data_IF_432549631658
#
_entry.id   IF_432549631658
#
_cell.length_a   1.000
_cell.length_b   1.000
_cell.length_c   1.000
_cell.angle_alpha   90.00
_cell.angle_beta   90.00
_cell.angle_gamma   90.00
#
_symmetry.space_group_name_H-M   'P 1'
#
loop_
_entity.id
_entity.type
_entity.pdbx_description
1 polymer ?
2 branched ?
3 non-polymer ?
4 water ?
#
# COMPACT_ATOMS: atom_id res chain seq x y z
N UNK A 3 -19.66 -4.26 -3.22
CA UNK A 3 -18.59 -5.06 -2.57
C UNK A 3 -19.02 -6.51 -2.40
N UNK A 4 -18.08 -7.43 -2.57
CA UNK A 4 -18.38 -8.86 -2.50
C UNK A 4 -17.33 -9.68 -1.75
N UNK A 5 -16.47 -8.99 -1.00
CA UNK A 5 -15.43 -9.66 -0.21
C UNK A 5 -15.91 -10.19 1.12
N UNK A 6 -14.98 -10.43 2.04
CA UNK A 6 -15.31 -11.08 3.31
C UNK A 6 -14.90 -10.31 4.57
N UNK A 7 -14.27 -9.15 4.37
CA UNK A 7 -14.14 -8.15 5.42
C UNK A 7 -14.82 -6.89 4.88
N UNK A 8 -15.69 -6.29 5.70
CA UNK A 8 -16.38 -5.06 5.32
C UNK A 8 -15.37 -4.00 4.91
N UNK A 9 -15.69 -3.21 3.87
CA UNK A 9 -14.74 -2.19 3.45
C UNK A 9 -14.64 -1.06 4.47
N UNK A 10 -13.49 -0.41 4.51
CA UNK A 10 -13.35 0.84 5.23
C UNK A 10 -13.79 1.94 4.27
N UNK A 11 -14.96 2.52 4.50
CA UNK A 11 -15.50 3.54 3.61
C UNK A 11 -15.04 4.93 4.03
N UNK A 12 -14.69 5.75 3.04
CA UNK A 12 -14.17 7.10 3.26
C UNK A 12 -13.24 7.22 4.48
N UNK A 13 -12.20 6.37 4.56
CA UNK A 13 -11.32 6.44 5.72
C UNK A 13 -10.44 7.69 5.65
N UNK A 14 -10.33 8.39 6.78
CA UNK A 14 -9.49 9.58 6.89
C UNK A 14 -8.01 9.20 6.89
N UNK A 15 -7.21 10.04 6.24
CA UNK A 15 -5.77 9.85 6.09
C UNK A 15 -5.06 10.85 7.02
N UNK A 16 -4.12 10.37 7.85
CA UNK A 16 -3.58 9.01 7.94
C UNK A 16 -4.54 7.99 8.54
N UNK A 17 -4.50 6.78 7.99
CA UNK A 17 -5.38 5.68 8.39
C UNK A 17 -4.56 4.49 8.85
N UNK A 18 -4.99 3.82 9.91
CA UNK A 18 -4.50 2.48 10.22
C UNK A 18 -5.67 1.61 10.66
N UNK A 19 -5.78 0.42 10.09
CA UNK A 19 -6.87 -0.49 10.44
C UNK A 19 -6.50 -1.95 10.31
N UNK A 20 -7.16 -2.77 11.11
CA UNK A 20 -6.95 -4.20 11.12
C UNK A 20 -7.38 -4.84 9.79
N UNK A 21 -6.57 -5.81 9.36
CA UNK A 21 -6.93 -6.74 8.29
C UNK A 21 -7.40 -8.01 8.98
N UNK A 22 -8.71 -8.25 8.94
CA UNK A 22 -9.28 -9.42 9.62
C UNK A 22 -8.71 -10.71 9.07
N UNK A 23 -8.21 -11.55 9.98
CA UNK A 23 -7.59 -12.82 9.61
C UNK A 23 -6.15 -12.71 9.13
N UNK A 24 -5.64 -11.49 9.02
CA UNK A 24 -4.28 -11.25 8.54
C UNK A 24 -4.16 -11.44 7.04
N UNK A 25 -3.01 -11.07 6.48
CA UNK A 25 -2.78 -11.36 5.07
C UNK A 25 -2.77 -12.86 4.83
N UNK A 26 -3.37 -13.25 3.71
CA UNK A 26 -3.45 -14.64 3.30
C UNK A 26 -3.17 -14.71 1.81
N UNK A 27 -2.58 -15.82 1.38
CA UNK A 27 -2.36 -16.06 -0.04
C UNK A 27 -3.72 -15.97 -0.72
N UNK A 28 -3.79 -15.16 -1.77
CA UNK A 28 -5.00 -14.98 -2.55
C UNK A 28 -5.83 -13.76 -2.17
N UNK A 29 -5.53 -13.14 -1.04
CA UNK A 29 -6.29 -11.97 -0.59
C UNK A 29 -5.96 -10.77 -1.47
N UNK A 30 -6.99 -10.01 -1.83
CA UNK A 30 -6.86 -8.82 -2.65
C UNK A 30 -7.33 -7.60 -1.86
N UNK A 31 -6.45 -6.61 -1.73
CA UNK A 31 -6.74 -5.40 -0.96
C UNK A 31 -6.68 -4.21 -1.90
N UNK A 32 -7.78 -3.46 -1.97
CA UNK A 32 -7.85 -2.30 -2.85
C UNK A 32 -7.84 -1.01 -2.04
N UNK A 33 -7.03 -0.06 -2.48
CA UNK A 33 -7.01 1.30 -1.95
C UNK A 33 -7.45 2.20 -3.10
N UNK A 34 -8.61 2.82 -2.95
CA UNK A 34 -9.18 3.62 -4.02
C UNK A 34 -9.36 5.05 -3.51
N UNK A 35 -8.82 6.00 -4.25
CA UNK A 35 -8.88 7.39 -3.82
C UNK A 35 -8.37 8.35 -4.87
N UNK A 36 -7.84 9.48 -4.40
CA UNK A 36 -7.34 10.54 -5.26
C UNK A 36 -6.06 11.10 -4.65
N UNK A 37 -5.05 11.33 -5.49
CA UNK A 37 -3.83 11.97 -5.03
C UNK A 37 -4.12 13.47 -4.88
N UNK A 38 -3.74 14.03 -3.74
CA UNK A 38 -3.92 15.47 -3.51
C UNK A 38 -2.92 16.29 -4.33
N UNK A 39 -3.30 17.53 -4.63
CA UNK A 39 -2.51 18.39 -5.52
C UNK A 39 -1.39 19.18 -4.84
N UNK A 40 -1.68 19.79 -3.70
CA UNK A 40 -0.70 20.65 -3.05
C UNK A 40 -0.62 20.37 -1.55
N UNK A 41 -0.61 19.09 -1.21
CA UNK A 41 -0.62 18.60 0.18
C UNK A 41 0.47 17.54 0.43
N UNK A 42 1.66 17.79 -0.12
CA UNK A 42 2.82 16.91 0.02
C UNK A 42 3.24 16.23 -1.27
N UNK A 43 4.40 15.59 -1.25
CA UNK A 43 5.00 15.01 -2.46
C UNK A 43 5.06 13.48 -2.43
N UNK A 44 4.48 12.87 -1.40
CA UNK A 44 4.59 11.42 -1.20
C UNK A 44 3.31 10.86 -0.60
N UNK A 45 3.05 9.59 -0.85
CA UNK A 45 2.10 8.84 -0.03
C UNK A 45 2.59 7.42 0.12
N UNK A 46 1.99 6.66 1.03
CA UNK A 46 2.39 5.28 1.24
C UNK A 46 1.23 4.42 1.67
N UNK A 47 1.29 3.15 1.26
CA UNK A 47 0.46 2.09 1.82
C UNK A 47 1.42 1.14 2.52
N UNK A 48 1.12 0.84 3.78
CA UNK A 48 1.93 -0.06 4.59
C UNK A 48 1.15 -1.29 5.02
N UNK A 49 1.72 -2.46 4.75
CA UNK A 49 1.23 -3.73 5.27
C UNK A 49 2.13 -4.09 6.43
N UNK A 50 1.56 -4.06 7.63
CA UNK A 50 2.38 -4.06 8.84
C UNK A 50 1.84 -5.00 9.93
N UNK A 51 2.69 -5.26 10.91
CA UNK A 51 2.35 -6.07 12.07
C UNK A 51 2.04 -5.14 13.23
N UNK A 52 0.77 -5.08 13.61
CA UNK A 52 0.33 -4.21 14.68
C UNK A 52 0.37 -2.74 14.29
N UNK A 53 0.17 -1.88 15.27
CA UNK A 53 0.01 -0.45 15.03
C UNK A 53 1.26 0.38 15.29
N UNK A 54 2.37 -0.26 15.67
CA UNK A 54 3.58 0.51 15.99
C UNK A 54 4.22 1.16 14.76
N UNK A 55 4.23 0.45 13.63
CA UNK A 55 4.89 0.94 12.43
C UNK A 55 6.35 0.55 12.31
N UNK A 56 6.88 -0.18 13.29
CA UNK A 56 8.27 -0.61 13.24
C UNK A 56 8.51 -1.90 12.46
N UNK A 57 7.44 -2.62 12.19
CA UNK A 57 7.52 -3.85 11.42
C UNK A 57 6.51 -3.76 10.28
N UNK A 58 7.02 -3.36 9.12
CA UNK A 58 6.23 -3.18 7.91
C UNK A 58 6.74 -4.17 6.88
N UNK A 59 5.94 -5.19 6.58
CA UNK A 59 6.36 -6.21 5.61
C UNK A 59 6.51 -5.61 4.22
N UNK A 60 5.63 -4.67 3.87
CA UNK A 60 5.63 -4.05 2.55
C UNK A 60 5.16 -2.61 2.65
N UNK A 61 6.08 -1.70 2.33
CA UNK A 61 5.87 -0.25 2.23
C UNK A 61 5.90 0.08 0.74
N UNK A 62 4.78 0.60 0.24
CA UNK A 62 4.62 0.97 -1.17
C UNK A 62 4.47 2.48 -1.18
N UNK A 63 5.44 3.17 -1.77
CA UNK A 63 5.65 4.59 -1.48
C UNK A 63 5.94 5.42 -2.74
N UNK A 64 4.88 5.84 -3.46
CA UNK A 64 5.07 6.77 -4.58
C UNK A 64 5.59 8.13 -4.13
N UNK A 65 6.60 8.63 -4.85
CA UNK A 65 7.22 9.91 -4.56
C UNK A 65 7.24 10.78 -5.82
N UNK A 66 6.55 11.91 -5.75
CA UNK A 66 6.47 12.86 -6.86
C UNK A 66 7.68 13.79 -6.81
N UNK A 67 8.85 13.18 -6.98
CA UNK A 67 10.15 13.82 -6.77
C UNK A 67 11.12 13.19 -7.76
N UNK A 68 12.12 13.97 -8.18
CA UNK A 68 13.21 13.45 -9.01
C UNK A 68 12.70 12.72 -10.25
N UNK A 69 11.66 13.28 -10.86
CA UNK A 69 11.05 12.69 -12.05
C UNK A 69 9.81 11.86 -11.78
N UNK A 70 9.63 11.45 -10.53
CA UNK A 70 8.53 10.56 -10.14
C UNK A 70 9.00 9.12 -10.11
N UNK A 71 8.91 8.49 -8.94
CA UNK A 71 9.36 7.11 -8.79
C UNK A 71 8.62 6.50 -7.62
N UNK A 72 8.70 5.19 -7.49
CA UNK A 72 8.01 4.49 -6.41
C UNK A 72 9.02 3.64 -5.64
N UNK A 73 9.03 3.82 -4.32
CA UNK A 73 9.84 3.01 -3.42
C UNK A 73 9.04 1.83 -2.89
N UNK A 74 9.66 0.65 -2.92
CA UNK A 74 9.13 -0.55 -2.27
C UNK A 74 10.17 -1.01 -1.26
N UNK A 75 9.75 -1.23 -0.03
CA UNK A 75 10.70 -1.63 1.01
C UNK A 75 10.01 -2.38 2.14
N UNK A 76 10.84 -2.89 3.05
CA UNK A 76 10.42 -3.61 4.24
C UNK A 76 11.14 -2.99 5.43
N UNK A 77 10.40 -2.82 6.53
CA UNK A 77 10.98 -2.38 7.79
C UNK A 77 10.87 -3.54 8.78
N UNK A 78 11.99 -3.93 9.39
CA UNK A 78 12.02 -5.03 10.37
C UNK A 78 12.70 -4.55 11.62
N UNK A 79 12.10 -4.85 12.77
CA UNK A 79 12.62 -4.39 14.06
C UNK A 79 13.08 -2.93 13.99
N UNK A 80 12.28 -2.10 13.33
CA UNK A 80 12.50 -0.66 13.27
C UNK A 80 13.40 -0.15 12.16
N UNK A 81 14.05 -1.06 11.44
CA UNK A 81 15.04 -0.68 10.43
C UNK A 81 14.58 -0.96 9.01
N UNK A 82 14.75 0.03 8.14
CA UNK A 82 14.46 -0.13 6.72
C UNK A 82 15.52 -0.98 6.01
N UNK A 83 15.07 -1.77 5.04
CA UNK A 83 15.99 -2.54 4.21
C UNK A 83 16.46 -1.77 2.98
N UNK A 84 17.10 -2.48 2.04
CA UNK A 84 17.46 -1.86 0.77
C UNK A 84 16.22 -1.61 -0.08
N UNK A 85 16.07 -0.39 -0.57
CA UNK A 85 14.90 0.00 -1.35
C UNK A 85 14.93 -0.58 -2.74
N UNK A 86 13.77 -1.05 -3.19
CA UNK A 86 13.52 -1.31 -4.61
C UNK A 86 12.85 -0.06 -5.16
N UNK A 87 13.39 0.49 -6.24
CA UNK A 87 12.82 1.69 -6.84
C UNK A 87 12.43 1.45 -8.28
N UNK A 88 11.17 1.75 -8.60
CA UNK A 88 10.74 1.75 -9.98
C UNK A 88 10.68 3.20 -10.45
N UNK A 89 11.44 3.52 -11.50
CA UNK A 89 11.63 4.92 -11.91
C UNK A 89 10.54 5.42 -12.88
N UNK A 90 9.31 4.96 -12.64
CA UNK A 90 8.13 5.40 -13.37
C UNK A 90 7.05 5.74 -12.35
N UNK A 91 6.27 6.78 -12.63
CA UNK A 91 5.19 7.20 -11.74
C UNK A 91 3.84 6.94 -12.41
N UNK A 92 3.08 5.95 -11.91
CA UNK A 92 1.79 5.62 -12.52
C UNK A 92 0.61 6.42 -11.97
N UNK A 93 0.86 7.21 -10.93
CA UNK A 93 -0.14 8.10 -10.34
C UNK A 93 0.09 9.52 -10.87
N UNK A 94 -0.84 10.41 -10.56
CA UNK A 94 -0.70 11.81 -10.94
C UNK A 94 -1.37 12.68 -9.89
N UNK A 95 -0.68 13.74 -9.51
CA UNK A 95 -1.24 14.68 -8.55
C UNK A 95 -2.59 15.19 -9.01
N UNK A 96 -3.56 15.19 -8.10
CA UNK A 96 -4.90 15.64 -8.41
C UNK A 96 -5.81 14.59 -9.02
N UNK A 97 -5.28 13.40 -9.33
CA UNK A 97 -6.02 12.41 -10.11
C UNK A 97 -6.48 11.19 -9.31
N UNK A 98 -7.69 10.69 -9.62
CA UNK A 98 -8.17 9.47 -8.96
C UNK A 98 -7.35 8.25 -9.36
N UNK A 99 -7.29 7.26 -8.47
CA UNK A 99 -6.56 6.03 -8.72
C UNK A 99 -7.27 4.84 -8.09
N UNK A 100 -7.02 3.67 -8.67
CA UNK A 100 -7.40 2.41 -8.08
C UNK A 100 -6.13 1.57 -7.91
N UNK A 101 -5.78 1.29 -6.66
CA UNK A 101 -4.55 0.60 -6.33
C UNK A 101 -4.89 -0.75 -5.70
N UNK A 102 -4.48 -1.84 -6.33
CA UNK A 102 -4.88 -3.17 -5.87
C UNK A 102 -3.68 -4.04 -5.58
N UNK A 103 -3.66 -4.62 -4.38
CA UNK A 103 -2.59 -5.51 -3.95
C UNK A 103 -3.14 -6.93 -3.90
N UNK A 104 -2.55 -7.83 -4.70
CA UNK A 104 -2.89 -9.24 -4.64
C UNK A 104 -1.76 -10.01 -3.96
N UNK A 105 -2.07 -10.66 -2.85
CA UNK A 105 -1.08 -11.46 -2.13
C UNK A 105 -0.94 -12.81 -2.82
N UNK A 106 0.29 -13.15 -3.19
CA UNK A 106 0.62 -14.47 -3.73
C UNK A 106 1.64 -15.12 -2.81
N UNK A 107 1.93 -16.39 -3.02
CA UNK A 107 2.86 -17.11 -2.15
C UNK A 107 4.26 -16.48 -2.17
N UNK A 108 4.71 -16.00 -3.32
CA UNK A 108 6.08 -15.47 -3.44
C UNK A 108 6.18 -13.95 -3.38
N UNK A 109 5.07 -13.26 -3.63
CA UNK A 109 5.11 -11.82 -3.87
C UNK A 109 3.75 -11.17 -3.72
N UNK A 110 3.77 -9.85 -3.54
CA UNK A 110 2.61 -9.00 -3.79
C UNK A 110 2.63 -8.61 -5.26
N UNK A 111 1.51 -8.80 -5.94
CA UNK A 111 1.28 -8.17 -7.25
C UNK A 111 0.54 -6.85 -7.01
N UNK A 112 1.09 -5.76 -7.55
CA UNK A 112 0.52 -4.44 -7.33
C UNK A 112 0.00 -3.88 -8.65
N UNK A 113 -1.31 -3.66 -8.73
CA UNK A 113 -1.95 -3.15 -9.94
C UNK A 113 -2.38 -1.71 -9.71
N UNK A 114 -2.05 -0.85 -10.66
CA UNK A 114 -2.45 0.56 -10.60
C UNK A 114 -3.33 0.82 -11.81
N UNK A 115 -4.58 1.22 -11.55
CA UNK A 115 -5.54 1.50 -12.62
C UNK A 115 -5.64 0.35 -13.63
N UNK A 116 -5.66 -0.87 -13.11
CA UNK A 116 -5.83 -2.06 -13.94
C UNK A 116 -4.61 -2.54 -14.71
N UNK A 117 -3.43 -2.02 -14.37
CA UNK A 117 -2.19 -2.49 -14.99
C UNK A 117 -1.24 -2.96 -13.91
N UNK A 118 -0.68 -4.16 -14.07
CA UNK A 118 0.32 -4.65 -13.13
C UNK A 118 1.52 -3.72 -13.19
N UNK A 119 1.85 -3.14 -12.04
CA UNK A 119 2.89 -2.12 -11.96
C UNK A 119 4.20 -2.66 -11.38
N UNK A 120 4.10 -3.44 -10.31
CA UNK A 120 5.29 -4.04 -9.72
C UNK A 120 4.93 -5.32 -8.97
N UNK A 121 5.91 -6.22 -8.86
CA UNK A 121 5.81 -7.41 -8.02
C UNK A 121 6.87 -7.34 -6.94
N UNK A 122 6.43 -7.33 -5.68
CA UNK A 122 7.35 -7.21 -4.56
C UNK A 122 7.46 -8.56 -3.89
N UNK A 123 8.63 -9.17 -4.01
CA UNK A 123 8.83 -10.51 -3.48
C UNK A 123 9.06 -10.47 -1.98
N UNK A 124 8.28 -11.29 -1.26
CA UNK A 124 8.21 -11.20 0.20
C UNK A 124 9.57 -11.35 0.84
N UNK A 125 9.91 -10.41 1.72
CA UNK A 125 11.16 -10.46 2.47
C UNK A 125 10.97 -11.03 3.87
N UNK A 126 9.73 -10.98 4.35
CA UNK A 126 9.35 -11.51 5.66
C UNK A 126 8.01 -12.22 5.47
N UNK A 127 7.64 -13.11 6.41
CA UNK A 127 6.38 -13.83 6.24
C UNK A 127 5.15 -12.91 6.21
N UNK A 128 4.36 -12.99 5.15
CA UNK A 128 3.18 -12.13 5.02
C UNK A 128 2.09 -12.47 6.03
N UNK A 129 2.09 -13.71 6.55
CA UNK A 129 1.07 -14.12 7.52
C UNK A 129 1.08 -13.25 8.77
N UNK A 130 2.23 -12.64 9.06
CA UNK A 130 2.37 -11.82 10.27
C UNK A 130 1.78 -10.42 10.12
N UNK A 131 1.37 -10.08 8.90
CA UNK A 131 0.73 -8.79 8.65
C UNK A 131 -0.73 -8.84 9.06
N UNK A 132 -1.13 -7.92 9.92
CA UNK A 132 -2.51 -7.88 10.41
C UNK A 132 -3.12 -6.48 10.35
N UNK A 133 -2.41 -5.53 9.74
CA UNK A 133 -2.79 -4.12 9.77
C UNK A 133 -2.41 -3.44 8.46
N UNK A 134 -3.29 -2.60 7.94
CA UNK A 134 -2.97 -1.76 6.78
C UNK A 134 -3.00 -0.29 7.19
N UNK A 135 -2.00 0.47 6.76
CA UNK A 135 -1.97 1.91 6.97
C UNK A 135 -1.81 2.63 5.65
N UNK A 136 -2.42 3.81 5.55
CA UNK A 136 -2.23 4.69 4.41
C UNK A 136 -1.92 6.07 4.95
N UNK A 137 -0.87 6.70 4.44
CA UNK A 137 -0.51 8.04 4.89
C UNK A 137 -0.03 8.90 3.73
N UNK A 138 0.02 10.20 3.97
CA UNK A 138 0.54 11.14 2.99
C UNK A 138 -0.52 11.79 2.13
N UNK A 139 -0.13 12.16 0.92
CA UNK A 139 -0.89 13.11 0.10
C UNK A 139 -2.00 12.48 -0.71
N UNK A 140 -2.91 11.79 -0.03
CA UNK A 140 -4.07 11.20 -0.69
C UNK A 140 -5.33 11.42 0.13
N UNK A 141 -6.46 11.37 -0.56
CA UNK A 141 -7.78 11.25 0.06
C UNK A 141 -8.35 9.92 -0.41
N UNK A 142 -9.08 9.22 0.45
CA UNK A 142 -9.55 7.87 0.12
C UNK A 142 -11.06 7.75 0.02
N UNK A 143 -11.51 7.07 -1.03
CA UNK A 143 -12.89 6.65 -1.18
C UNK A 143 -13.17 5.38 -0.38
N UNK A 144 -12.28 4.39 -0.48
CA UNK A 144 -12.44 3.14 0.26
C UNK A 144 -11.17 2.31 0.28
N UNK A 145 -11.10 1.45 1.29
CA UNK A 145 -10.15 0.34 1.32
C UNK A 145 -11.01 -0.91 1.42
N UNK A 146 -10.88 -1.81 0.45
CA UNK A 146 -11.72 -3.00 0.40
C UNK A 146 -10.90 -4.29 0.31
N UNK A 147 -11.57 -5.41 0.59
CA UNK A 147 -10.94 -6.71 0.71
C UNK A 147 -11.70 -7.72 -0.11
X LIG B 1 27.09 9.19 0.57
X LIG B 1 27.21 8.35 1.84
X LIG B 1 25.92 7.54 2.04
X LIG B 1 24.68 8.43 1.92
X LIG B 1 24.76 9.33 0.68
X LIG B 1 23.61 10.34 0.58
X LIG B 1 29.52 7.76 2.40
X LIG B 1 30.61 6.73 2.34
X LIG B 1 28.36 7.46 1.78
X LIG B 1 28.23 9.99 0.37
X LIG B 1 25.95 6.88 3.28
X LIG B 1 23.64 7.58 1.90
X LIG B 1 25.98 10.05 0.71
X LIG B 1 23.51 11.11 1.76
X LIG B 1 29.70 8.82 2.99
X LIG B 2 22.53 7.88 2.71
X LIG B 2 21.29 7.23 2.10
X LIG B 2 20.09 7.42 3.03
X LIG B 2 20.44 7.00 4.46
X LIG B 2 21.71 7.70 4.92
X LIG B 2 22.11 7.29 6.33
X LIG B 2 21.00 7.81 0.85
X LIG B 2 19.07 6.73 2.50
X LIG B 2 20.62 5.60 4.49
X LIG B 2 22.76 7.40 4.02
X LIG B 2 23.17 8.11 6.79
X LIG B 3 17.80 7.34 2.62
X LIG B 3 16.88 6.79 1.53
X LIG B 3 15.49 7.39 1.71
X LIG B 3 15.00 7.11 3.13
X LIG B 3 16.03 7.66 4.14
X LIG B 3 15.67 7.44 5.61
X LIG B 3 18.15 6.14 -0.43
X LIG B 3 18.75 6.58 -1.74
X LIG B 3 17.45 7.07 0.23
X LIG B 3 14.59 6.91 0.73
X LIG B 3 13.75 7.74 3.32
X LIG B 3 17.28 7.03 3.90
X LIG B 3 15.50 6.07 5.86
X LIG B 3 18.31 4.99 -0.03
X LIG B 4 12.82 6.87 3.96
X LIG B 4 11.58 7.69 4.30
X LIG B 4 10.50 6.78 4.88
X LIG B 4 10.28 5.57 3.97
X LIG B 4 11.62 4.87 3.70
X LIG B 4 11.50 3.65 2.79
X LIG B 4 11.89 8.71 5.24
X LIG B 4 9.37 7.48 5.00
X LIG B 4 9.69 5.99 2.75
X LIG B 4 12.51 5.78 3.10
X LIG B 4 12.78 3.08 2.54
X LIG B 5 8.69 7.53 6.23
X LIG B 5 7.98 8.88 6.33
X LIG B 5 7.16 8.96 7.61
X LIG B 5 6.26 7.74 7.77
X LIG B 5 7.00 6.42 7.48
X LIG B 5 6.07 5.21 7.42
X LIG B 5 9.04 10.73 5.16
X LIG B 5 10.05 11.84 5.19
X LIG B 5 8.92 9.99 6.26
X LIG B 5 6.40 10.16 7.60
X LIG B 5 5.81 7.80 9.11
X LIG B 5 7.74 6.46 6.27
X LIG B 5 5.19 5.28 6.31
X LIG B 5 8.36 10.55 4.15
X LIG B 6 4.38 7.85 9.23
X LIG B 6 4.10 7.43 10.67
X LIG B 6 2.61 7.49 10.96
X LIG B 6 2.06 8.86 10.56
X LIG B 6 2.44 9.18 9.11
X LIG B 6 1.89 10.53 8.68
X LIG B 6 4.58 6.13 10.93
X LIG B 6 2.42 7.26 12.33
X LIG B 6 2.60 9.83 11.44
X LIG B 6 3.85 9.13 8.95
X LIG B 6 1.93 10.69 7.28
X LIG C 1 28.41 10.61 -0.80
X LIG C 1 29.67 11.21 -0.94
X LIG C 1 30.01 11.83 -2.13
X LIG C 1 29.10 11.88 -3.19
X LIG C 1 27.85 11.29 -3.06
X LIG C 1 27.51 10.67 -1.86
X LIG C 1 29.45 12.51 -4.40
X LIG C 1 30.52 13.08 -4.51
X LIG C 1 28.68 12.46 -5.36
#
# INVERSE_FOLDING_TARGET
MAFSGSQAPYLSPAVPFSGTIQGGLQDGLQITVNGTVLSSSGTRFAVNFQTGFSGNDIAFHFNPRFEDGGYVVCNTRQNGSWGPEERKTHMPFQKGMPFDLCFLVQSSDFKVMVNGILFVQYFHRVPFHRVDTISVNGSVQLSYISFQ
NAG C1 C2 C3 C4 C5 C6 C7 C8 N2 O1 O3 O4 O5 O6 O7
GAL C1 C2 C3 C4 C5 C6 O2 O3 O4 O5 O6
NAG C1 C2 C3 C4 C5 C6 C7 C8 N2 O3 O4 O5 O6 O7
GAL C1 C2 C3 C4 C5 C6 O2 O3 O4 O5 O6
NAG C1 C2 C3 C4 C5 C6 C7 C8 N2 O3 O4 O5 O6 O7
GAL C1 C2 C3 C4 C5 C6 O2 O3 O4 O5 O6
RPN C4 C8 C9 C10 C11 C12 N13 O14 O15
#
